data_IF_108859659181
#
_entry.id   IF_108859659181
#
_cell.length_a   1.000
_cell.length_b   1.000
_cell.length_c   1.000
_cell.angle_alpha   90.00
_cell.angle_beta   90.00
_cell.angle_gamma   90.00
#
_symmetry.space_group_name_H-M   'P 1'
#
loop_
_entity.id
_entity.type
_entity.pdbx_description
1 polymer ?
#
# COMPACT_ATOMS: atom_id res chain seq x y z
N UNK A 1 1.09 -28.24 40.78
CA UNK A 1 1.03 -27.02 40.56
C UNK A 1 2.23 -26.30 40.03
N UNK A 2 1.97 -25.85 38.25
CA UNK A 2 3.45 -25.11 37.76
C UNK A 2 2.47 -24.16 36.98
N UNK A 3 2.97 -22.77 37.50
CA UNK A 3 2.52 -21.35 37.50
C UNK A 3 2.88 -20.87 35.81
N UNK A 4 1.71 -20.73 34.83
CA UNK A 4 2.02 -20.29 33.73
C UNK A 4 2.34 -18.92 33.67
N UNK A 5 3.55 -18.43 33.32
CA UNK A 5 4.68 -17.50 33.47
C UNK A 5 3.85 -16.89 31.78
N UNK A 6 3.13 -15.38 32.12
CA UNK A 6 2.59 -15.13 31.13
C UNK A 6 3.18 -14.74 29.75
N UNK A 7 2.94 -14.69 28.61
CA UNK A 7 3.65 -14.35 27.17
C UNK A 7 3.52 -12.76 26.60
N UNK A 8 2.96 -12.15 27.63
CA UNK A 8 2.33 -10.67 27.70
C UNK A 8 3.45 -9.83 28.11
N UNK A 9 4.81 -10.21 28.15
CA UNK A 9 5.80 -9.17 28.64
C UNK A 9 7.02 -9.53 27.50
N UNK A 10 7.19 -10.04 26.72
CA UNK A 10 7.97 -10.27 25.17
C UNK A 10 7.06 -9.41 24.06
N UNK A 11 6.11 -9.01 24.19
CA UNK A 11 5.20 -7.92 23.24
C UNK A 11 5.78 -6.51 23.92
N UNK A 12 5.32 -6.40 25.26
CA UNK A 12 5.78 -4.92 25.74
C UNK A 12 7.63 -4.42 25.75
N UNK A 13 8.76 -5.62 25.81
CA UNK A 13 9.67 -5.18 25.36
C UNK A 13 9.93 -5.13 23.83
N UNK A 14 9.36 -5.27 22.79
CA UNK A 14 9.28 -5.10 21.65
C UNK A 14 8.28 -3.63 20.85
N UNK A 15 7.60 -3.37 22.00
CA UNK A 15 6.79 -1.98 21.71
C UNK A 15 8.13 -0.96 22.63
N UNK A 16 8.53 -1.32 23.43
CA UNK A 16 9.01 -0.31 24.03
C UNK A 16 10.97 -0.16 23.95
N UNK A 17 11.42 -0.90 22.84
CA UNK A 17 13.02 -0.70 22.07
C UNK A 17 12.01 0.55 20.63
N UNK A 18 11.08 0.59 20.33
CA UNK A 18 10.80 1.76 19.61
C UNK A 18 10.48 3.16 19.57
N UNK A 19 10.64 3.34 21.31
CA UNK A 19 10.17 4.91 21.95
C UNK A 19 11.57 5.53 22.86
N UNK A 20 12.86 5.07 22.36
CA UNK A 20 14.08 5.54 23.21
C UNK A 20 15.17 5.45 22.35
N UNK A 21 14.87 5.59 21.03
CA UNK A 21 15.88 6.27 19.98
C UNK A 21 15.54 7.44 20.11
N UNK A 22 16.37 8.77 21.04
CA UNK A 22 16.53 9.75 20.67
C UNK A 22 17.31 9.89 19.18
N UNK A 23 16.74 9.93 18.17
CA UNK A 23 16.89 10.28 17.13
C UNK A 23 17.41 11.38 17.09
N UNK A 24 18.70 11.61 17.00
CA UNK A 24 19.66 12.53 17.07
C UNK A 24 19.08 13.24 15.10
N UNK A 25 18.19 13.72 14.91
CA UNK A 25 18.20 14.23 13.23
C UNK A 25 16.44 14.18 12.92
N UNK A 26 16.36 14.76 12.01
CA UNK A 26 14.87 15.66 11.29
C UNK A 26 14.16 13.82 11.31
N UNK A 27 13.18 14.08 12.14
CA UNK A 27 12.09 13.31 11.64
C UNK A 27 11.16 13.33 11.11
N UNK A 28 9.99 12.32 10.02
CA UNK A 28 9.38 12.98 9.24
C UNK A 28 7.73 11.96 9.56
N UNK A 29 7.43 12.39 9.61
CA UNK A 29 5.97 11.75 9.44
C UNK A 29 4.45 12.06 8.54
N UNK A 30 4.15 10.92 8.13
CA UNK A 30 4.08 10.11 7.68
C UNK A 30 5.51 9.59 7.02
N UNK A 31 6.22 8.49 6.72
CA UNK A 31 7.56 7.91 6.28
C UNK A 31 7.11 8.28 4.88
N UNK A 32 8.21 8.70 4.40
CA UNK A 32 8.94 8.44 2.90
C UNK A 32 8.02 7.31 2.31
N UNK A 33 6.54 7.08 1.07
CA UNK A 33 6.57 6.56 0.44
C UNK A 33 5.27 6.93 -0.43
N UNK A 34 4.74 5.57 -0.90
CA UNK A 34 3.30 5.85 -1.85
C UNK A 34 1.88 5.49 -1.38
N UNK A 35 1.15 6.67 -1.10
CA UNK A 35 -0.08 6.62 -0.59
C UNK A 35 -1.17 6.86 -1.56
N UNK A 36 -2.33 6.01 -1.03
CA UNK A 36 -4.26 6.20 -2.00
C UNK A 36 -4.29 7.33 -1.18
N UNK A 37 -3.91 8.18 -0.18
CA UNK A 37 -4.79 8.98 0.36
C UNK A 37 -3.87 10.43 0.18
N UNK A 38 -4.60 11.28 0.86
CA UNK A 38 -3.61 12.68 1.05
C UNK A 38 -2.51 12.41 2.28
N UNK A 39 -1.36 13.33 2.26
CA UNK A 39 -1.05 13.07 3.86
C UNK A 39 -0.51 14.41 4.34
N UNK A 40 -0.59 14.86 5.78
CA UNK A 40 -0.35 15.75 6.50
C UNK A 40 1.24 15.43 6.82
N UNK A 41 2.31 16.23 6.26
CA UNK A 41 3.41 15.72 6.60
C UNK A 41 3.89 16.85 7.71
N UNK A 42 4.07 16.23 8.90
CA UNK A 42 4.96 16.54 9.71
C UNK A 42 6.50 16.25 9.72
N UNK A 43 6.87 17.21 10.21
CA UNK A 43 8.81 18.10 9.94
C UNK A 43 9.04 17.83 11.25
N UNK A 44 9.50 17.36 12.36
CA UNK A 44 10.21 17.43 13.67
C UNK A 44 11.58 17.73 13.48
N UNK A 45 12.17 18.80 14.43
CA UNK A 45 13.50 19.28 14.25
C UNK A 45 13.68 19.18 15.97
N UNK A 46 15.15 18.64 16.45
CA UNK A 46 15.37 18.50 17.67
C UNK A 46 15.24 20.17 18.00
N UNK A 47 15.42 20.12 19.35
CA UNK A 47 15.08 21.88 19.48
C UNK A 47 16.38 22.89 19.97
N UNK A 48 17.69 21.94 19.49
CA UNK A 48 19.12 23.19 19.59
C UNK A 48 19.57 22.70 18.26
N UNK A 49 18.70 22.71 17.27
CA UNK A 49 19.02 23.12 15.80
C UNK A 49 17.66 23.80 15.13
N UNK A 50 18.77 24.51 13.60
CA UNK A 50 17.35 25.40 12.69
C UNK A 50 17.45 24.27 11.51
N UNK A 51 16.15 23.83 11.28
CA UNK A 51 15.82 23.40 9.63
C UNK A 51 15.23 24.51 9.20
N UNK A 52 15.98 24.37 7.80
CA UNK A 52 15.76 24.57 6.12
C UNK A 52 14.91 23.22 5.68
N UNK A 53 13.84 23.75 5.52
CA UNK A 53 12.54 22.66 4.13
C UNK A 53 12.83 23.17 3.42
N UNK A 54 12.93 22.28 1.60
CA UNK A 54 12.70 22.69 0.30
C UNK A 54 11.60 21.51 0.08
N UNK A 55 10.82 22.14 -0.35
CA UNK A 55 9.96 21.18 -1.64
C UNK A 55 9.97 21.50 -2.87
N UNK A 56 10.20 20.46 -3.67
CA UNK A 56 10.42 20.04 -4.68
C UNK A 56 11.50 21.53 -5.30
N UNK A 57 12.69 21.59 -4.63
CA UNK A 57 13.32 22.29 -5.16
C UNK A 57 13.31 23.83 -4.33
N UNK A 58 12.06 24.01 -4.04
CA UNK A 58 11.77 25.45 -3.45
C UNK A 58 11.88 25.67 -1.46
N UNK A 59 12.85 26.62 -0.97
CA UNK A 59 13.10 26.69 0.11
C UNK A 59 11.71 27.23 0.64
N UNK A 60 10.87 26.48 1.49
CA UNK A 60 9.73 26.92 2.62
C UNK A 60 10.38 28.12 3.51
N UNK A 61 9.72 29.42 3.47
CA UNK A 61 10.74 30.39 4.78
C UNK A 61 9.97 30.13 6.16
N UNK A 62 8.74 29.97 6.03
CA UNK A 62 7.70 29.30 7.17
C UNK A 62 7.31 28.11 6.49
N UNK A 63 7.68 26.86 7.44
CA UNK A 63 7.31 26.07 8.09
C UNK A 63 6.01 25.85 8.64
N UNK A 64 4.88 26.09 8.11
CA UNK A 64 3.38 25.65 9.18
C UNK A 64 3.08 23.98 9.05
N UNK A 65 4.11 23.49 10.06
CA UNK A 65 3.84 22.11 9.99
C UNK A 65 1.90 21.77 11.06
N UNK A 66 1.35 21.13 9.96
CA UNK A 66 2.02 19.80 9.11
C UNK A 66 1.84 20.02 7.12
N UNK A 67 2.39 19.94 6.62
CA UNK A 67 2.29 20.15 5.16
C UNK A 67 1.57 19.53 4.89
N UNK A 68 0.83 20.12 4.08
CA UNK A 68 -0.14 18.51 3.10
C UNK A 68 0.21 18.44 1.64
N UNK A 69 0.16 17.19 1.55
CA UNK A 69 0.57 16.30 0.08
C UNK A 69 -0.30 15.80 -0.35
N UNK A 70 -1.15 16.73 -1.50
CA UNK A 70 -2.05 15.63 -2.04
C UNK A 70 -1.68 15.59 -3.69
N UNK A 71 -3.06 14.73 -4.25
CA UNK A 71 -3.35 14.52 -5.66
C UNK A 71 -4.66 15.03 -6.24
N UNK A 72 -5.62 15.14 -7.09
CA UNK A 72 -6.40 15.22 -7.68
C UNK A 72 -6.87 13.74 -7.80
N UNK A 73 -8.35 13.36 -7.75
CA UNK A 73 -8.63 12.12 -7.99
C UNK A 73 -8.28 11.44 -8.88
N UNK A 74 -7.72 10.46 -9.59
CA UNK A 74 -7.03 10.04 -10.53
C UNK A 74 -5.92 10.42 -10.94
N UNK A 75 -5.19 10.90 -10.26
CA UNK A 75 -4.05 11.59 -10.52
C UNK A 75 -2.92 11.25 -9.78
N UNK A 76 -1.66 10.99 -10.11
CA UNK A 76 -0.15 10.66 -9.47
C UNK A 76 0.46 11.74 -9.25
N UNK A 77 0.83 12.37 -7.90
CA UNK A 77 1.95 13.47 -7.66
C UNK A 77 2.92 12.96 -7.10
N UNK A 78 3.86 13.30 -6.96
CA UNK A 78 5.38 12.87 -6.56
C UNK A 78 5.65 13.88 -5.79
N UNK A 79 6.55 14.47 -4.33
CA UNK A 79 6.91 15.41 -3.76
C UNK A 79 8.38 15.15 -3.61
N UNK A 80 9.38 15.80 -3.33
CA UNK A 80 10.48 15.59 -3.29
C UNK A 80 10.69 16.65 -1.88
N UNK A 81 11.03 16.05 -0.09
CA UNK A 81 11.28 17.07 0.30
C UNK A 81 12.68 16.76 0.99
N UNK A 82 13.56 18.43 0.58
CA UNK A 82 14.43 18.20 1.55
C UNK A 82 14.93 19.12 2.24
N UNK A 83 15.89 18.36 3.59
CA UNK A 83 16.36 18.88 4.77
C UNK A 83 17.37 19.22 5.19
N UNK A 84 17.23 19.98 5.42
CA UNK A 84 19.08 20.69 5.83
C UNK A 84 19.02 21.48 7.79
N UNK A 85 19.70 20.40 8.01
CA UNK A 85 20.01 20.78 9.58
C UNK A 85 21.15 21.66 10.10
N UNK A 86 21.29 22.42 10.44
CA UNK A 86 22.26 23.21 11.33
C UNK A 86 22.32 23.57 12.96
N UNK A 87 23.17 23.88 13.63
CA UNK A 87 23.41 24.58 15.13
C UNK A 87 22.16 25.49 14.96
N UNK A 88 21.96 26.02 16.21
CA UNK A 88 21.39 27.58 16.41
C UNK A 88 22.34 28.47 15.92
N UNK A 89 23.63 28.56 16.47
CA UNK A 89 24.40 29.28 15.79
C UNK A 89 24.80 29.27 14.32
N UNK A 90 24.63 30.68 13.60
CA UNK A 90 24.58 31.09 12.52
C UNK A 90 25.29 30.87 11.62
N UNK A 91 26.79 30.55 12.30
CA UNK A 91 27.82 30.56 11.22
C UNK A 91 28.11 29.32 11.00
N UNK A 92 27.52 28.43 12.45
CA UNK A 92 27.90 26.64 12.05
C UNK A 92 27.73 26.00 10.88
N UNK A 93 28.41 24.94 10.57
CA UNK A 93 28.01 23.97 8.70
C UNK A 93 26.86 23.64 9.29
N UNK A 94 26.95 22.93 8.03
CA UNK A 94 25.40 22.41 8.07
C UNK A 94 26.06 20.97 8.53
N UNK A 95 24.89 20.27 9.78
CA UNK A 95 24.80 19.08 9.95
C UNK A 95 24.64 17.97 9.15
N UNK A 96 23.42 18.44 8.71
CA UNK A 96 22.73 17.05 8.30
C UNK A 96 22.39 17.73 7.36
N UNK A 97 22.09 16.93 5.78
CA UNK A 97 21.20 17.07 4.88
C UNK A 97 20.02 15.61 4.51
N UNK A 98 19.27 15.60 4.55
CA UNK A 98 18.35 14.14 3.68
C UNK A 98 17.62 14.78 2.90
N UNK A 99 17.31 14.00 1.94
CA UNK A 99 16.24 13.90 0.76
C UNK A 99 14.93 12.83 0.91
N UNK A 100 13.91 12.93 1.09
CA UNK A 100 12.97 11.89 1.27
C UNK A 100 11.46 12.56 0.15
N UNK A 101 11.29 10.98 -0.44
CA UNK A 101 10.33 11.14 -1.72
C UNK A 101 8.87 10.61 -1.00
N UNK A 102 7.71 11.27 -1.19
CA UNK A 102 6.41 10.93 -1.06
C UNK A 102 5.48 10.99 -2.77
N UNK A 103 4.56 9.81 -3.09
CA UNK A 103 3.84 10.03 -3.59
C UNK A 103 2.37 9.86 -3.59
N UNK A 104 2.32 10.58 -3.67
CA UNK A 104 0.20 10.59 -3.37
C UNK A 104 -0.30 9.82 -4.82
N UNK A 105 -0.40 8.78 -4.87
CA UNK A 105 -1.18 7.88 -6.38
C UNK A 105 -2.63 7.89 -6.05
N UNK A 106 -3.72 8.65 -6.30
CA UNK A 106 -4.87 8.07 -6.39
C UNK A 106 -5.32 7.88 -7.94
N UNK A 107 -4.65 7.43 -8.85
CA UNK A 107 -4.76 6.74 -9.54
C UNK A 107 -5.74 5.34 -9.37
N UNK A 108 -6.59 4.88 -10.40
CA UNK A 108 -6.91 3.65 -10.02
C UNK A 108 -5.97 2.70 -11.17
N UNK A 109 -6.02 1.03 -10.40
CA UNK A 109 -4.98 0.18 -11.58
C UNK A 109 -5.75 -0.04 -12.02
N UNK A 110 -5.86 -0.79 -13.74
CA UNK A 110 -6.59 -1.36 -14.43
C UNK A 110 -7.03 -2.93 -13.87
N UNK A 111 -7.88 -3.28 -14.44
CA UNK A 111 -9.46 -3.80 -13.75
C UNK A 111 -8.11 -5.55 -14.35
N UNK A 112 -8.40 -6.56 -13.46
CA UNK A 112 -7.22 -7.75 -13.71
C UNK A 112 -7.85 -8.51 -14.71
N UNK A 113 -7.44 -9.22 -15.87
CA UNK A 113 -7.74 -9.79 -16.94
C UNK A 113 -7.05 -11.64 -16.47
N UNK A 114 -8.63 -12.41 -16.90
CA UNK A 114 -8.75 -13.81 -16.41
C UNK A 114 -7.55 -14.54 -17.96
N UNK A 115 -6.55 -15.26 -17.73
CA UNK A 115 -6.49 -16.39 -18.79
C UNK A 115 -6.53 -17.86 -18.35
N UNK A 116 -7.33 -18.36 -18.64
CA UNK A 116 -8.15 -19.77 -18.06
C UNK A 116 -7.54 -21.05 -19.05
N UNK A 117 -6.58 -22.03 -18.23
CA UNK A 117 -5.95 -22.94 -19.09
C UNK A 117 -7.36 -24.04 -18.66
N UNK A 118 -7.92 -24.70 -19.65
CA UNK A 118 -8.55 -26.01 -18.91
C UNK A 118 -7.85 -26.84 -18.83
N UNK A 119 -8.38 -27.93 -17.65
CA UNK A 119 -7.44 -29.18 -16.78
C UNK A 119 -8.52 -29.89 -16.41
N UNK A 120 -8.09 -31.07 -16.34
CA UNK A 120 -9.30 -31.93 -15.41
C UNK A 120 -10.07 -31.36 -14.71
N UNK A 121 -11.31 -31.59 -14.37
CA UNK A 121 -12.29 -31.30 -13.18
C UNK A 121 -12.25 -29.18 -13.22
N UNK A 122 -11.56 -28.69 -14.16
CA UNK A 122 -11.72 -26.95 -13.75
C UNK A 122 -11.17 -26.30 -14.84
N UNK A 123 -10.39 -25.70 -14.30
CA UNK A 123 -9.41 -24.54 -15.19
C UNK A 123 -7.76 -23.88 -14.08
N UNK A 124 -6.90 -23.74 -15.03
CA UNK A 124 -5.85 -23.17 -14.41
C UNK A 124 -6.14 -21.03 -14.30
N UNK A 125 -6.41 -20.76 -13.80
CA UNK A 125 -6.43 -19.34 -13.91
C UNK A 125 -5.32 -18.67 -13.91
N UNK A 126 -4.90 -17.76 -14.48
CA UNK A 126 -3.93 -16.80 -14.31
C UNK A 126 -4.20 -15.68 -14.29
N UNK A 127 -4.35 -14.94 -13.31
CA UNK A 127 -5.07 -13.47 -13.05
C UNK A 127 -4.05 -12.02 -13.46
N UNK A 128 -4.26 -11.20 -14.39
CA UNK A 128 -3.14 -10.11 -15.04
C UNK A 128 -3.28 -9.47 -14.74
N UNK A 129 -2.27 -8.01 -14.39
CA UNK A 129 -2.66 -6.53 -14.70
C UNK A 129 -1.69 -6.15 -15.30
N UNK A 130 -1.61 -4.79 -15.66
CA UNK A 130 -1.13 -4.46 -16.62
C UNK A 130 0.27 -3.62 -16.19
N UNK A 131 -0.37 -3.04 -14.88
CA UNK A 131 0.37 -2.39 -13.68
C UNK A 131 0.88 -3.32 -12.58
N UNK A 132 1.80 -3.26 -11.96
CA UNK A 132 2.44 -3.94 -11.08
C UNK A 132 1.54 -3.77 -9.58
N UNK A 133 0.87 -5.07 -9.44
CA UNK A 133 -0.33 -5.32 -8.45
C UNK A 133 -0.68 -6.77 -7.78
N UNK A 134 -0.57 -6.41 -6.56
CA UNK A 134 -1.11 -8.14 -6.20
C UNK A 134 -2.39 -8.57 -6.11
N UNK A 135 -3.03 -9.51 -7.17
CA UNK A 135 -4.50 -9.62 -7.18
C UNK A 135 -4.60 -10.22 -6.38
N UNK A 136 -6.14 -10.01 -5.36
CA UNK A 136 -6.87 -10.54 -4.52
C UNK A 136 -8.04 -10.93 -5.20
N UNK A 137 -8.21 -12.43 -5.22
CA UNK A 137 -9.73 -13.10 -5.50
C UNK A 137 -10.54 -13.69 -4.45
N UNK A 138 -12.01 -13.94 -4.93
CA UNK A 138 -12.97 -14.63 -4.23
C UNK A 138 -13.05 -15.68 -5.27
N UNK A 139 -13.78 -16.88 -4.86
CA UNK A 139 -13.80 -18.14 -5.70
C UNK A 139 -15.17 -18.81 -4.62
N UNK A 140 -16.37 -18.89 -5.68
CA UNK A 140 -17.46 -19.29 -5.42
C UNK A 140 -17.90 -20.15 -6.41
N UNK A 141 -18.24 -21.18 -5.20
CA UNK A 141 -19.04 -22.17 -6.09
C UNK A 141 -20.75 -22.26 -5.80
N UNK A 142 -21.86 -22.32 -6.51
CA UNK A 142 -22.72 -22.18 -6.44
C UNK A 142 -23.63 -23.47 -5.82
N UNK A 143 -23.46 -24.31 -6.46
CA UNK A 143 -24.12 -25.50 -6.23
C UNK A 143 -23.65 -26.16 -4.79
N UNK A 144 -22.18 -26.22 -4.21
CA UNK A 144 -21.67 -26.33 -2.89
C UNK A 144 -21.99 -25.31 -1.97
N UNK A 145 -22.13 -23.92 -2.25
CA UNK A 145 -22.03 -22.65 -2.11
C UNK A 145 -20.73 -22.73 -0.89
N UNK A 146 -19.95 -22.79 -1.84
CA UNK A 146 -18.20 -23.10 -0.49
C UNK A 146 -17.85 -21.75 -1.49
N UNK A 147 -17.09 -21.28 -0.30
CA UNK A 147 -16.26 -19.73 -0.68
C UNK A 147 -15.02 -19.97 -0.10
N UNK A 148 -13.70 -19.66 -1.25
CA UNK A 148 -12.58 -20.00 -0.70
C UNK A 148 -12.12 -17.91 -1.40
N UNK A 149 -11.06 -17.84 -0.79
CA UNK A 149 -10.21 -16.33 -0.67
C UNK A 149 -8.47 -16.27 -0.94
N UNK A 150 -7.98 -15.41 -1.36
CA UNK A 150 -6.78 -15.39 -1.46
C UNK A 150 -6.01 -14.58 -2.85
N UNK A 151 -4.76 -14.69 -3.05
CA UNK A 151 -3.94 -13.34 -3.28
C UNK A 151 -2.85 -14.30 -4.02
N UNK A 152 -2.86 -13.63 -5.14
CA UNK A 152 -1.67 -13.98 -5.80
C UNK A 152 -0.91 -12.84 -6.36
N UNK A 153 0.23 -12.95 -7.15
CA UNK A 153 1.44 -12.09 -7.92
C UNK A 153 0.94 -12.44 -9.30
N UNK A 154 1.08 -11.42 -9.96
CA UNK A 154 1.20 -11.79 -11.32
C UNK A 154 1.61 -13.11 -12.60
N UNK A 155 2.60 -13.37 -11.47
CA UNK A 155 2.92 -14.85 -12.33
C UNK A 155 2.57 -16.09 -11.79
N UNK A 156 1.61 -16.11 -10.97
CA UNK A 156 1.18 -17.19 -10.42
C UNK A 156 -0.33 -17.76 -11.04
N UNK A 157 -0.89 -19.17 -10.60
CA UNK A 157 -1.65 -19.41 -11.45
C UNK A 157 -2.96 -20.06 -10.08
N UNK A 158 -4.35 -19.89 -10.12
CA UNK A 158 -5.03 -20.50 -9.18
C UNK A 158 -5.76 -21.54 -10.09
N UNK A 159 -6.17 -22.54 -9.07
CA UNK A 159 -6.98 -23.54 -9.88
C UNK A 159 -8.59 -23.14 -9.16
N UNK A 160 -9.34 -23.36 -10.25
CA UNK A 160 -10.52 -23.23 -10.23
C UNK A 160 -11.44 -24.46 -10.63
N UNK A 161 -12.16 -25.09 -9.53
CA UNK A 161 -12.51 -25.96 -10.03
C UNK A 161 -13.74 -25.76 -11.05
N UNK A 162 -14.16 -26.90 -11.67
CA UNK A 162 -15.52 -26.83 -12.47
C UNK A 162 -16.54 -25.62 -11.78
N UNK A 163 -17.50 -25.17 -12.86
CA UNK A 163 -18.76 -24.60 -12.57
C UNK A 163 -18.64 -23.16 -11.47
N UNK A 164 -17.27 -22.85 -10.81
CA UNK A 164 -16.94 -22.34 -9.84
C UNK A 164 -16.66 -20.42 -10.46
N UNK A 165 -16.98 -19.77 -10.06
CA UNK A 165 -16.65 -18.42 -10.28
C UNK A 165 -15.78 -17.99 -9.71
N UNK A 166 -14.53 -17.38 -10.31
CA UNK A 166 -13.42 -16.21 -9.48
C UNK A 166 -14.02 -14.85 -9.95
N UNK A 167 -13.75 -14.13 -9.03
CA UNK A 167 -13.93 -12.63 -9.21
C UNK A 167 -12.82 -12.51 -8.53
N UNK A 168 -11.85 -11.10 -9.15
CA UNK A 168 -10.72 -10.33 -8.86
C UNK A 168 -10.51 -8.97 -8.39
N UNK A 169 -9.73 -8.36 -7.72
CA UNK A 169 -9.18 -6.98 -8.18
C UNK A 169 -8.06 -6.60 -8.18
N UNK A 170 -7.36 -5.95 -8.51
CA UNK A 170 -5.74 -5.82 -7.98
C UNK A 170 -5.52 -4.70 -7.26
N UNK A 171 -4.96 -4.50 -6.26
CA UNK A 171 -3.97 -3.67 -5.69
C UNK A 171 -2.63 -3.18 -5.53
N UNK A 172 -2.56 -2.39 -5.75
CA UNK A 172 -1.12 -1.51 -6.42
C UNK A 172 -0.39 -1.12 -5.16
N UNK A 173 0.79 -0.48 -5.13
CA UNK A 173 1.77 -0.11 -3.55
C UNK A 173 0.68 1.05 -2.93
N UNK A 174 0.53 1.64 -3.88
CA UNK A 174 -0.44 2.78 -3.04
C UNK A 174 -1.76 2.11 -2.15
N UNK A 175 -1.97 1.21 -2.01
CA UNK A 175 -3.32 0.49 -1.52
C UNK A 175 -4.85 0.73 -2.65
N UNK A 176 -4.78 1.67 -3.78
CA UNK A 176 -5.73 1.78 -4.85
C UNK A 176 -6.37 0.31 -5.08
N UNK A 177 -7.35 0.09 -5.25
CA UNK A 177 -8.15 -0.62 -5.39
C UNK A 177 -9.02 -0.35 -6.75
N UNK A 178 -8.97 -1.46 -8.23
CA UNK A 178 -8.89 -1.70 -9.32
C UNK A 178 -10.65 -2.03 -9.13
N UNK A 179 -11.63 -1.71 -10.27
CA UNK A 179 -12.80 -2.44 -10.19
C UNK A 179 -12.25 -4.08 -10.02
N UNK A 180 -13.85 -4.67 -9.93
CA UNK A 180 -13.69 -6.41 -9.81
C UNK A 180 -13.90 -6.90 -11.33
N UNK A 181 -13.44 -7.88 -11.55
CA UNK A 181 -13.70 -8.54 -12.65
C UNK A 181 -13.98 -10.29 -12.40
N UNK A 182 -14.50 -10.66 -13.00
CA UNK A 182 -14.93 -12.35 -12.75
C UNK A 182 -14.57 -12.93 -13.99
N UNK A 183 -14.84 -14.45 -13.90
CA UNK A 183 -14.61 -15.54 -15.19
C UNK A 183 -14.98 -16.83 -14.36
N UNK A 184 -15.52 -17.58 -14.93
CA UNK A 184 -16.22 -19.00 -14.70
C UNK A 184 -15.42 -20.16 -15.55
N UNK A 185 -15.32 -20.96 -14.70
CA UNK A 185 -14.42 -22.42 -15.34
C UNK A 185 -15.09 -23.47 -15.88
N UNK A 186 -16.18 -22.50 -17.11
CA UNK A 186 -17.28 -23.06 -17.61
C UNK A 186 -17.27 -24.25 -18.89
N UNK A 187 -17.97 -25.11 -18.90
CA UNK A 187 -18.06 -26.02 -20.75
C UNK A 187 -18.77 -25.39 -21.13
N UNK A 188 -17.95 -24.21 -21.99
CA UNK A 188 -18.50 -23.06 -22.61
C UNK A 188 -18.70 -22.03 -22.45
N UNK A 189 -18.77 -20.59 -23.00
CA UNK A 189 -18.87 -19.77 -22.33
C UNK A 189 -20.64 -19.23 -22.58
N UNK A 190 -20.82 -18.91 -21.44
CA UNK A 190 -21.89 -18.56 -21.13
C UNK A 190 -21.76 -16.55 -21.11
N UNK A 191 -22.51 -15.99 -21.96
CA UNK A 191 -22.72 -14.77 -21.68
C UNK A 191 -23.80 -14.28 -20.51
N UNK A 192 -23.10 -14.41 -19.57
CA UNK A 192 -23.87 -14.12 -18.42
C UNK A 192 -23.24 -13.03 -17.56
N UNK A 193 -24.38 -11.81 -17.31
CA UNK A 193 -23.80 -10.82 -16.45
C UNK A 193 -22.79 -10.77 -15.57
N UNK A 194 -22.14 -9.16 -15.27
CA UNK A 194 -20.86 -9.67 -14.19
C UNK A 194 -21.34 -9.75 -12.81
N UNK A 195 -21.25 -10.75 -12.03
CA UNK A 195 -21.22 -10.91 -10.95
C UNK A 195 -20.85 -9.80 -10.03
N UNK A 196 -21.69 -8.63 -9.28
CA UNK A 196 -21.68 -7.50 -8.61
C UNK A 196 -20.95 -8.44 -7.10
N UNK A 197 -19.71 -8.10 -6.62
CA UNK A 197 -19.35 -8.04 -5.41
C UNK A 197 -19.63 -7.75 -4.35
N UNK A 198 -21.02 -7.92 -3.71
CA UNK A 198 -21.15 -7.38 -2.54
C UNK A 198 -20.41 -7.30 -1.33
N UNK A 199 -20.05 -6.55 -1.07
CA UNK A 199 -18.43 -6.02 0.30
C UNK A 199 -19.69 -6.15 1.58
N UNK A 200 -18.94 -7.55 2.34
CA UNK A 200 -19.73 -7.01 3.68
C UNK A 200 -19.15 -6.24 4.08
#
# INVERSE_FOLDING_TARGET
>A
MIGSVKPALTVLLLLAGFLLHAEHGVTVIPVPGTYATDQLLSIRTPPDARLTVYLDGKRLDDIASPLLLYAEYGEQRSYRIQTELRSLDPDSPLLESRVFEWIIDKKQPASPRFVLNRVDGGAQARIRSDEPAVMHYVLYHPYYQAVSRGSVSDRDSVFIPEDTVICAFAEDRAGNRSLPSSATAENGVHAGKPFVMVNP
#
